data_IF_333693684890
#
_entry.id   IF_333693684890
#
_cell.length_a   1.000
_cell.length_b   1.000
_cell.length_c   1.000
_cell.angle_alpha   90.00
_cell.angle_beta   90.00
_cell.angle_gamma   90.00
#
_symmetry.space_group_name_H-M   'P 1'
#
loop_
_entity.id
_entity.type
_entity.pdbx_description
1 polymer ?
#
# COMPACT_ATOMS: atom_id res chain seq x y z
N UNK A 1 9.85 53.32 -29.47
CA UNK A 1 10.29 53.64 -28.09
C UNK A 1 9.29 52.57 -27.11
N UNK A 2 9.05 51.41 -26.86
CA UNK A 2 8.14 51.40 -26.20
C UNK A 2 8.88 49.99 -24.84
N UNK A 3 8.56 50.35 -23.68
CA UNK A 3 9.12 49.37 -22.73
C UNK A 3 8.12 48.76 -21.99
N UNK A 4 7.98 47.34 -22.37
CA UNK A 4 7.27 46.61 -21.83
C UNK A 4 7.60 45.95 -20.75
N UNK A 5 7.07 46.03 -19.53
CA UNK A 5 7.56 46.11 -18.14
C UNK A 5 7.32 44.36 -17.66
N UNK A 6 8.06 43.66 -17.05
CA UNK A 6 8.42 42.99 -16.89
C UNK A 6 7.14 42.27 -15.77
N UNK A 7 6.31 41.33 -15.39
CA UNK A 7 5.80 41.15 -14.54
C UNK A 7 6.70 40.59 -13.05
N UNK A 8 6.38 41.07 -11.76
CA UNK A 8 6.78 40.84 -10.65
C UNK A 8 6.11 39.24 -9.93
N UNK A 9 6.86 38.69 -9.98
CA UNK A 9 6.60 37.44 -9.38
C UNK A 9 6.89 37.49 -8.09
N UNK A 10 4.97 38.00 -7.27
CA UNK A 10 5.71 38.03 -5.82
C UNK A 10 6.20 36.84 -4.99
N UNK A 11 7.08 36.84 -4.21
CA UNK A 11 7.67 36.68 -3.10
C UNK A 11 7.05 35.28 -2.58
N UNK A 12 6.97 33.98 -2.64
CA UNK A 12 5.87 32.96 -2.29
C UNK A 12 7.10 32.99 -0.60
N UNK A 13 6.19 33.37 0.46
CA UNK A 13 7.07 33.41 1.72
C UNK A 13 7.45 32.23 2.08
N UNK A 14 8.20 31.49 2.25
CA UNK A 14 8.32 30.26 3.13
C UNK A 14 8.36 30.21 4.16
N UNK A 15 6.71 29.78 4.47
CA UNK A 15 6.19 29.57 5.56
C UNK A 15 6.35 28.11 5.99
N UNK A 16 6.80 27.46 7.08
CA UNK A 16 6.81 26.01 6.92
C UNK A 16 5.19 25.59 7.22
N UNK A 17 4.67 24.80 6.58
CA UNK A 17 2.81 24.52 7.36
C UNK A 17 3.27 23.32 8.29
N UNK A 18 3.37 23.87 9.38
CA UNK A 18 3.61 23.00 10.88
C UNK A 18 2.25 23.08 11.66
N UNK A 19 0.84 22.66 11.35
CA UNK A 19 -0.08 22.56 11.49
C UNK A 19 -0.32 23.08 13.29
N UNK A 20 0.13 23.78 13.52
CA UNK A 20 -0.03 24.03 15.39
C UNK A 20 -1.66 23.99 15.54
N UNK A 21 -2.05 23.09 15.82
CA UNK A 21 -3.44 22.62 16.60
C UNK A 21 -2.78 23.08 17.78
N UNK A 22 -3.83 23.90 18.51
CA UNK A 22 -3.68 24.34 19.69
C UNK A 22 -4.00 23.56 20.62
N UNK A 23 -2.96 23.06 21.56
CA UNK A 23 -3.36 22.01 22.65
C UNK A 23 -4.15 22.63 23.55
N UNK A 24 -5.62 21.97 22.96
CA UNK A 24 -6.43 22.23 24.73
C UNK A 24 -6.10 20.81 25.06
N UNK A 25 -5.57 21.15 26.52
CA UNK A 25 -4.99 19.94 27.48
C UNK A 25 -6.55 19.41 28.11
N UNK A 26 -7.42 18.95 27.38
CA UNK A 26 -8.48 18.34 27.93
C UNK A 26 -7.53 16.73 28.75
N UNK A 27 -7.48 16.39 29.47
CA UNK A 27 -6.92 14.87 29.33
C UNK A 27 -7.86 13.66 29.08
N UNK A 28 -7.35 13.84 27.77
CA UNK A 28 -8.54 12.58 27.49
C UNK A 28 -7.88 11.01 28.27
N UNK A 29 -9.00 10.68 28.81
CA UNK A 29 -9.07 9.39 29.39
C UNK A 29 -9.11 8.04 28.41
N UNK A 30 -7.31 8.07 28.36
CA UNK A 30 -6.58 6.49 27.59
C UNK A 30 -6.55 5.70 28.29
N UNK A 31 -7.77 5.51 29.14
CA UNK A 31 -7.92 4.08 29.73
C UNK A 31 -8.45 2.96 29.08
N UNK A 32 -8.91 3.38 27.83
CA UNK A 32 -8.93 2.41 26.91
C UNK A 32 -7.40 1.48 26.69
N UNK A 33 -7.50 0.77 27.41
CA UNK A 33 -6.49 -0.11 27.39
C UNK A 33 -6.10 -1.09 25.83
N UNK A 34 -5.73 -0.49 24.88
CA UNK A 34 -5.46 -0.81 23.69
C UNK A 34 -4.08 -1.48 23.88
N UNK A 35 -4.37 -2.46 24.57
CA UNK A 35 -3.45 -4.07 24.27
C UNK A 35 -3.21 -4.32 22.97
N UNK A 36 -2.22 -4.19 22.44
CA UNK A 36 -1.95 -4.94 21.51
C UNK A 36 -2.48 -6.43 21.29
N UNK A 37 -3.25 -7.37 20.66
CA UNK A 37 -3.63 -8.39 20.76
C UNK A 37 -2.70 -9.18 20.59
N UNK A 38 -2.34 -10.23 21.61
CA UNK A 38 -0.90 -11.25 21.23
C UNK A 38 -0.78 -12.07 20.34
N UNK A 39 0.28 -12.22 19.95
CA UNK A 39 0.31 -13.10 18.48
C UNK A 39 -0.59 -14.17 18.04
N UNK A 40 -1.06 -15.45 19.60
CA UNK A 40 -1.59 -16.39 19.34
C UNK A 40 -3.53 -15.89 19.42
N UNK A 41 -3.39 -14.43 19.54
CA UNK A 41 -4.84 -14.10 18.83
C UNK A 41 -5.08 -13.47 17.46
N UNK A 42 -4.31 -13.12 16.62
CA UNK A 42 -4.14 -13.03 15.32
C UNK A 42 -5.28 -13.83 14.59
N UNK A 43 -5.61 -13.13 13.53
CA UNK A 43 -6.52 -14.98 12.68
C UNK A 43 -5.71 -14.73 11.38
N UNK A 44 -6.00 -15.91 10.31
CA UNK A 44 -5.70 -15.52 9.49
C UNK A 44 -7.10 -14.88 8.69
N UNK A 45 -6.73 -14.16 7.27
CA UNK A 45 -7.48 -13.46 6.79
C UNK A 45 -9.18 -14.16 6.39
N UNK A 46 -10.07 -13.55 5.94
CA UNK A 46 -10.82 -14.45 5.02
C UNK A 46 -11.03 -13.45 3.81
N UNK A 47 -10.19 -14.44 2.89
CA UNK A 47 -10.54 -13.45 1.63
C UNK A 47 -11.52 -14.03 0.93
N UNK A 48 -12.21 -12.79 -0.17
CA UNK A 48 -13.54 -13.27 -0.67
C UNK A 48 -13.22 -13.63 -2.14
N UNK A 49 -12.00 -13.59 -3.06
CA UNK A 49 -11.76 -14.18 -4.05
C UNK A 49 -10.32 -14.82 -3.91
N UNK A 50 -10.33 -16.16 -4.35
CA UNK A 50 -8.94 -17.27 -4.55
C UNK A 50 -8.33 -16.48 -5.53
N UNK A 51 -6.82 -16.81 -5.44
CA UNK A 51 -5.89 -16.37 -6.46
C UNK A 51 -6.35 -16.91 -8.02
N UNK A 52 -6.93 -17.92 -7.96
CA UNK A 52 -6.80 -18.58 -9.25
C UNK A 52 -8.40 -17.70 -10.12
N UNK A 53 -9.36 -17.31 -8.92
CA UNK A 53 -9.86 -16.56 -9.43
C UNK A 53 -9.72 -15.20 -10.08
N UNK A 54 -8.58 -14.07 -9.62
CA UNK A 54 -7.86 -13.21 -9.72
C UNK A 54 -7.27 -13.57 -11.18
N UNK A 55 -6.41 -14.96 -11.24
CA UNK A 55 -5.72 -14.70 -12.36
C UNK A 55 -6.33 -14.86 -13.45
N UNK A 56 -7.72 -15.67 -13.14
CA UNK A 56 -8.86 -16.06 -14.44
C UNK A 56 -9.73 -14.92 -15.22
N UNK A 57 -9.30 -13.68 -13.72
CA UNK A 57 -10.04 -12.34 -14.33
C UNK A 57 -9.29 -11.50 -15.13
N UNK A 58 -7.62 -11.32 -14.40
CA UNK A 58 -7.03 -10.37 -15.22
C UNK A 58 -5.85 -10.84 -15.57
N UNK A 59 -5.91 -10.71 -16.16
CA UNK A 59 -4.01 -11.01 -17.37
C UNK A 59 -2.98 -10.27 -17.18
N UNK A 60 -3.26 -9.46 -16.50
CA UNK A 60 -1.39 -9.11 -15.60
C UNK A 60 -1.61 -9.67 -14.25
N UNK A 61 -2.76 -10.10 -13.52
CA UNK A 61 -2.51 -10.62 -12.51
C UNK A 61 -1.98 -12.15 -12.61
N UNK A 62 -2.44 -12.26 -13.35
CA UNK A 62 -1.94 -13.94 -13.45
C UNK A 62 -0.72 -13.69 -14.28
N UNK A 63 -0.01 -13.32 -14.97
CA UNK A 63 1.34 -13.19 -15.21
C UNK A 63 2.30 -13.04 -13.70
N UNK A 64 1.70 -12.58 -12.97
CA UNK A 64 2.43 -11.61 -11.87
C UNK A 64 2.34 -12.83 -11.17
N UNK A 65 1.19 -13.81 -10.85
CA UNK A 65 0.78 -14.67 -9.87
C UNK A 65 2.10 -15.97 -10.21
N UNK A 66 1.90 -16.41 -11.51
CA UNK A 66 2.36 -17.31 -12.25
C UNK A 66 4.63 -16.97 -12.29
N UNK A 67 4.44 -15.94 -12.26
CA UNK A 67 5.89 -15.35 -12.19
C UNK A 67 6.47 -15.43 -10.67
N UNK A 68 5.75 -15.10 -10.07
CA UNK A 68 5.95 -15.01 -8.44
C UNK A 68 6.41 -16.02 -8.04
N UNK A 69 5.73 -17.07 -8.33
CA UNK A 69 5.19 -18.90 -7.91
C UNK A 69 6.61 -19.20 -7.98
N UNK A 70 6.77 -19.38 -9.41
CA UNK A 70 7.97 -19.44 -10.43
C UNK A 70 9.05 -19.23 -9.56
N UNK A 71 9.53 -18.02 -9.23
CA UNK A 71 10.93 -17.03 -8.35
C UNK A 71 10.93 -17.67 -6.86
N UNK A 72 9.60 -17.69 -6.34
CA UNK A 72 9.88 -18.52 -4.54
C UNK A 72 9.93 -19.84 -5.04
N UNK A 73 9.66 -21.22 -5.73
CA UNK A 73 10.33 -22.13 -5.75
C UNK A 73 11.92 -21.94 -5.83
N UNK A 74 12.52 -20.66 -6.26
CA UNK A 74 14.11 -21.35 -6.30
C UNK A 74 14.78 -20.87 -4.78
N UNK A 75 13.73 -19.92 -4.30
CA UNK A 75 13.82 -19.24 -2.99
C UNK A 75 14.08 -19.90 -1.96
N UNK A 76 12.84 -20.83 -2.46
CA UNK A 76 12.90 -22.38 -1.21
C UNK A 76 13.60 -23.24 -1.61
N UNK A 77 14.48 -23.47 -2.96
CA UNK A 77 15.49 -24.51 -3.45
C UNK A 77 16.43 -24.30 -2.38
N UNK A 78 16.96 -22.47 -2.20
CA UNK A 78 18.16 -22.14 -1.64
C UNK A 78 18.23 -22.50 -0.61
N UNK A 79 16.87 -22.74 0.50
CA UNK A 79 16.57 -23.35 1.82
C UNK A 79 17.05 -21.92 2.59
N UNK A 80 17.19 -20.73 2.49
CA UNK A 80 17.97 -20.05 3.46
C UNK A 80 16.94 -19.63 4.69
N UNK A 81 17.70 -20.02 6.02
CA UNK A 81 17.01 -19.43 6.86
C UNK A 81 16.57 -18.17 7.69
N UNK A 82 17.31 -17.41 7.07
CA UNK A 82 16.54 -16.25 7.50
C UNK A 82 16.16 -15.58 6.35
N UNK A 83 15.64 -15.90 5.30
CA UNK A 83 14.52 -15.83 4.03
C UNK A 83 13.51 -16.30 4.69
N UNK A 84 13.12 -17.83 5.20
CA UNK A 84 12.43 -18.31 5.84
C UNK A 84 11.43 -17.84 7.16
N UNK A 85 12.71 -16.98 7.99
CA UNK A 85 11.85 -16.25 9.16
C UNK A 85 11.59 -15.03 8.79
N UNK A 86 11.62 -14.08 7.42
CA UNK A 86 11.44 -12.98 7.12
C UNK A 86 10.01 -12.93 6.72
N UNK A 87 9.80 -13.85 5.47
CA UNK A 87 8.52 -14.51 5.33
C UNK A 87 7.72 -14.91 6.01
N UNK A 88 7.99 -15.54 7.71
CA UNK A 88 7.41 -15.82 8.58
C UNK A 88 6.94 -14.28 9.10
N UNK A 89 7.60 -13.48 9.45
CA UNK A 89 7.39 -11.96 10.22
C UNK A 89 6.36 -11.41 9.27
N UNK A 90 7.09 -11.69 7.72
CA UNK A 90 6.04 -10.65 6.35
C UNK A 90 4.54 -10.91 6.87
N UNK A 91 4.42 -12.85 6.61
CA UNK A 91 2.87 -12.97 6.84
C UNK A 91 2.30 -12.70 8.28
N UNK A 92 2.60 -13.04 9.65
CA UNK A 92 2.62 -12.77 10.93
C UNK A 92 2.07 -11.36 10.67
N UNK A 93 2.53 -10.15 10.27
CA UNK A 93 2.18 -8.89 10.53
C UNK A 93 0.87 -8.50 9.40
N UNK A 94 0.58 -9.46 8.31
CA UNK A 94 -0.67 -9.30 7.94
C UNK A 94 -1.94 -9.80 8.21
N UNK A 95 -1.67 -10.37 9.18
CA UNK A 95 -2.69 -11.48 9.64
C UNK A 95 -3.36 -10.08 10.63
N UNK A 96 -4.89 -10.98 11.04
CA UNK A 96 -5.76 -9.97 11.59
C UNK A 96 -5.49 -9.51 12.90
N UNK A 97 -5.62 -8.39 13.16
CA UNK A 97 -4.85 -7.97 14.79
C UNK A 97 -5.82 -6.50 15.16
N UNK A 98 -5.28 -5.59 15.65
CA UNK A 98 -5.97 -4.33 16.16
C UNK A 98 -6.31 -3.86 14.47
N UNK A 99 -5.27 -3.46 13.10
CA UNK A 99 -6.15 -3.39 12.14
C UNK A 99 -6.30 -4.89 11.24
N UNK A 100 -7.60 -4.54 10.80
CA UNK A 100 -7.88 -5.25 9.70
C UNK A 100 -6.87 -5.97 8.76
N UNK A 101 -7.06 -6.66 8.05
CA UNK A 101 -5.69 -6.69 7.20
C UNK A 101 -6.04 -6.38 6.37
N UNK A 102 -7.17 -5.99 5.17
CA UNK A 102 -7.56 -5.29 4.53
C UNK A 102 -6.82 -3.61 4.68
N UNK A 103 -6.89 -2.80 5.79
CA UNK A 103 -6.26 -1.46 6.35
C UNK A 103 -4.63 -2.05 5.85
N UNK A 104 -4.39 -3.41 6.07
CA UNK A 104 -2.38 -3.40 6.37
C UNK A 104 -2.16 -3.87 5.12
N UNK A 105 -2.96 -4.13 3.72
CA UNK A 105 -2.73 -4.40 2.65
C UNK A 105 -2.90 -2.71 1.70
N UNK A 106 -3.46 -2.21 2.07
CA UNK A 106 -3.57 -0.32 1.60
C UNK A 106 -2.06 -0.21 2.14
N UNK A 107 -2.14 -0.09 3.34
CA UNK A 107 -0.52 0.83 4.05
C UNK A 107 0.75 0.01 3.36
N UNK A 108 0.53 -1.79 3.15
CA UNK A 108 1.57 -2.08 2.41
C UNK A 108 1.62 -1.82 0.68
N UNK A 109 0.44 -1.12 0.01
CA UNK A 109 0.14 -0.79 -1.08
C UNK A 109 0.99 0.37 -1.37
N UNK A 110 0.44 1.64 -0.57
CA UNK A 110 1.24 2.81 -0.59
C UNK A 110 2.71 2.94 -0.11
N UNK A 111 3.15 1.86 0.94
CA UNK A 111 4.67 1.96 1.25
C UNK A 111 5.25 1.70 -0.24
N UNK A 112 4.87 0.60 -0.49
CA UNK A 112 5.68 -0.02 -2.03
C UNK A 112 5.59 0.92 -2.98
N UNK A 113 4.61 1.30 -3.05
CA UNK A 113 4.29 2.49 -4.05
C UNK A 113 5.38 4.07 -4.10
N UNK A 114 5.45 4.20 -2.39
CA UNK A 114 6.53 5.23 -2.35
C UNK A 114 8.33 4.57 -2.72
N UNK A 115 8.38 3.64 -2.24
CA UNK A 115 9.50 2.42 -2.31
C UNK A 115 9.85 2.01 -4.03
N UNK A 116 9.14 2.56 -4.89
CA UNK A 116 9.08 1.75 -6.15
C UNK A 116 8.98 0.28 -6.30
N UNK A 117 8.81 -0.18 -5.73
CA UNK A 117 8.58 -1.67 -6.03
C UNK A 117 7.36 -1.91 -6.80
N UNK A 118 7.36 -2.46 -7.95
CA UNK A 118 6.23 -2.70 -9.10
C UNK A 118 5.64 -4.08 -8.68
N UNK A 119 6.54 -5.10 -8.06
CA UNK A 119 6.48 -6.01 -7.56
C UNK A 119 5.49 -6.29 -6.58
N UNK A 120 5.74 -5.64 -5.58
CA UNK A 120 5.29 -5.11 -3.59
C UNK A 120 3.86 -4.59 -4.54
N UNK A 121 3.98 -3.30 -4.80
CA UNK A 121 2.29 -3.11 -5.46
C UNK A 121 2.04 -3.71 -6.12
N UNK A 122 1.63 -4.39 -7.19
CA UNK A 122 0.62 -5.70 -7.72
C UNK A 122 0.55 -6.94 -6.63
N UNK A 123 1.42 -7.15 -6.09
CA UNK A 123 1.11 -8.14 -4.29
C UNK A 123 0.06 -7.53 -4.06
N UNK A 124 -0.03 -6.09 -3.38
CA UNK A 124 -0.61 -5.70 -2.19
C UNK A 124 -1.99 -4.97 -2.85
N UNK A 125 -1.72 -4.73 -3.97
CA UNK A 125 -2.94 -4.47 -5.23
C UNK A 125 -4.01 -5.44 -5.47
N UNK A 126 -3.38 -6.66 -5.11
CA UNK A 126 -4.22 -7.99 -5.64
C UNK A 126 -4.57 -8.58 -4.59
N UNK A 127 -3.53 -8.48 -3.53
CA UNK A 127 -4.22 -9.03 -1.88
C UNK A 127 -5.56 -8.28 -1.40
N UNK A 128 -5.15 -6.60 -1.53
CA UNK A 128 -6.36 -6.04 -1.23
C UNK A 128 -7.60 -6.14 -1.77
N UNK A 129 -7.73 -6.63 -3.70
CA UNK A 129 -8.79 -6.76 -3.92
C UNK A 129 -9.37 -8.12 -3.44
N UNK A 130 -8.55 -9.44 -3.06
CA UNK A 130 -9.12 -10.35 -2.80
C UNK A 130 -9.73 -10.23 -1.57
N UNK A 131 -9.54 -9.58 -1.04
CA UNK A 131 -10.46 -9.03 0.52
C UNK A 131 -11.56 -8.29 0.19
N UNK A 132 -11.66 -8.06 -1.15
CA UNK A 132 -12.63 -6.80 -0.82
C UNK A 132 -12.83 -5.65 -0.66
N UNK A 133 -11.29 -4.77 -1.07
CA UNK A 133 -11.66 -3.58 -0.97
C UNK A 133 -12.12 -3.25 -2.24
N UNK A 134 -12.86 -1.94 -2.27
CA UNK A 134 -13.20 -1.81 -3.17
C UNK A 134 -11.93 -0.63 -4.43
N UNK A 135 -12.22 -0.38 -5.54
CA UNK A 135 -11.23 -0.09 -6.41
C UNK A 135 -10.95 1.74 -5.64
N UNK A 136 -11.68 2.34 -5.51
CA UNK A 136 -12.33 4.21 -4.93
C UNK A 136 -11.08 3.68 -3.94
N UNK A 137 -11.20 2.67 -2.81
CA UNK A 137 -10.23 2.61 -1.68
C UNK A 137 -8.67 2.74 -2.01
N UNK A 138 -8.26 2.06 -3.15
CA UNK A 138 -7.21 1.46 -3.78
C UNK A 138 -6.63 3.02 -4.07
N UNK A 139 -7.81 3.15 -4.85
CA UNK A 139 -7.38 4.61 -5.76
C UNK A 139 -6.86 6.08 -4.70
N UNK A 140 -7.71 5.82 -3.57
CA UNK A 140 -7.53 6.54 -2.46
C UNK A 140 -6.07 6.76 -1.77
N UNK A 141 -5.63 5.67 -1.06
CA UNK A 141 -4.33 4.95 -1.13
C UNK A 141 -3.29 5.29 -2.04
N UNK A 142 -3.24 5.41 -2.98
CA UNK A 142 -2.55 5.56 -4.03
C UNK A 142 -2.49 7.08 -3.89
N UNK A 143 -3.78 7.78 -3.99
CA UNK A 143 -3.24 9.20 -3.79
C UNK A 143 -2.33 9.80 -2.87
N UNK A 144 -2.82 9.30 -1.60
CA UNK A 144 -1.76 9.24 -0.51
C UNK A 144 -0.14 9.01 -1.08
N UNK A 145 0.02 7.61 -1.65
CA UNK A 145 1.47 7.45 -1.99
C UNK A 145 1.79 8.75 -2.60
N UNK A 146 1.22 8.88 -3.85
CA UNK A 146 1.69 10.45 -4.73
C UNK A 146 2.00 11.74 -4.05
N UNK A 147 0.88 11.86 -2.86
CA UNK A 147 1.27 12.76 -2.29
C UNK A 147 2.76 12.36 -1.51
N UNK A 148 2.80 11.53 -0.78
CA UNK A 148 3.88 11.40 0.11
C UNK A 148 5.33 11.27 -0.85
N UNK A 149 5.15 10.16 -2.15
CA UNK A 149 6.21 10.15 -2.80
C UNK A 149 6.59 11.21 -4.02
N UNK A 150 6.33 11.99 -4.02
CA UNK A 150 6.51 12.75 -5.34
C UNK A 150 5.28 12.30 -6.74
N UNK A 151 5.99 12.99 -7.48
CA UNK A 151 5.76 12.67 -9.10
C UNK A 151 6.50 11.15 -9.35
N UNK A 152 7.62 11.05 -9.02
CA UNK A 152 8.40 9.42 -9.23
C UNK A 152 7.93 8.47 -8.80
N UNK A 153 6.78 8.52 -7.95
CA UNK A 153 5.24 7.38 -8.13
C UNK A 153 4.52 7.13 -9.66
N UNK A 154 4.54 8.72 -10.07
CA UNK A 154 3.65 8.38 -11.37
C UNK A 154 3.71 6.96 -12.55
N UNK A 155 4.72 6.37 -12.81
CA UNK A 155 4.92 5.71 -13.48
C UNK A 155 4.96 4.58 -13.04
N UNK A 156 4.77 4.06 -11.44
CA UNK A 156 4.40 3.13 -11.15
C UNK A 156 2.71 2.81 -10.92
N UNK A 157 2.06 4.12 -10.35
CA UNK A 157 0.85 3.97 -10.91
C UNK A 157 0.29 3.70 -12.08
N UNK A 158 0.38 4.17 -13.26
CA UNK A 158 0.09 3.76 -14.79
C UNK A 158 0.13 2.53 -14.66
N UNK A 159 0.75 1.92 -13.75
CA UNK A 159 1.23 0.13 -14.29
C UNK A 159 -0.16 -0.51 -13.08
N UNK A 160 -0.26 -0.13 -12.46
CA UNK A 160 -1.14 -0.67 -11.03
C UNK A 160 -2.96 0.21 -11.87
N UNK A 161 -2.78 1.41 -11.99
CA UNK A 161 -3.95 1.39 -12.74
C UNK A 161 -4.59 0.60 -13.97
N UNK A 162 -3.91 0.42 -14.53
CA UNK A 162 -4.16 -0.83 -15.45
C UNK A 162 -4.24 -2.00 -15.06
N UNK A 163 -3.71 -2.84 -13.86
CA UNK A 163 -4.12 -3.82 -13.36
C UNK A 163 -5.41 -3.23 -12.32
N UNK A 164 -5.59 -2.30 -11.65
CA UNK A 164 -7.00 -2.26 -11.56
C UNK A 164 -8.33 -2.22 -12.23
N UNK A 165 -7.82 -1.92 -13.52
CA UNK A 165 -8.92 -1.73 -14.87
C UNK A 165 -9.42 -3.57 -15.08
N UNK A 166 -8.09 -3.93 -15.08
CA UNK A 166 -8.94 -5.43 -15.54
C UNK A 166 -9.67 -6.23 -14.19
N UNK A 167 -8.98 -5.81 -12.74
CA UNK A 167 -9.53 -6.37 -11.79
C UNK A 167 -11.02 -5.97 -11.56
N UNK A 168 -11.42 -4.61 -11.67
CA UNK A 168 -12.59 -3.78 -11.68
C UNK A 168 -13.25 -3.80 -12.79
N UNK A 169 -12.92 -3.46 -13.78
CA UNK A 169 -13.53 -3.12 -14.87
C UNK A 169 -14.86 -4.09 -15.70
#
# INVERSE_FOLDING_TARGET
>A
MSTAGRPHFGAFGSQPVCYHLPMTTTPADHSASGAERPASERKEPTFLFTEKYVADKSELARRFLDTRERLNANVDKANNFLVKRVYNIDHNAYLEGSLPAKTKELMGLVASACLRCDDCIFYHAIQAYRLGVTRAEQEESLNVALIVGGTIVVPHLRRVYELLEELYG
#
